data_IF_816656987273
#
_entry.id   IF_816656987273
#
_cell.length_a   1.000
_cell.length_b   1.000
_cell.length_c   1.000
_cell.angle_alpha   90.00
_cell.angle_beta   90.00
_cell.angle_gamma   90.00
#
_symmetry.space_group_name_H-M   'P 1'
#
loop_
_entity.id
_entity.type
_entity.pdbx_description
1 polymer ?
#
# COMPACT_ATOMS: atom_id res chain seq x y z
N UNK A 1 10.66 22.90 -1.61
CA UNK A 1 10.18 22.27 -2.83
C UNK A 1 9.32 21.42 -2.17
N UNK A 2 7.96 21.83 -3.08
CA UNK A 2 6.42 20.51 -2.88
C UNK A 2 6.86 19.80 -3.50
N UNK A 3 6.53 18.32 -2.64
CA UNK A 3 6.46 17.27 -2.94
C UNK A 3 5.16 17.18 -4.53
N UNK A 4 5.01 16.14 -5.67
CA UNK A 4 3.93 15.91 -6.25
C UNK A 4 2.19 16.17 -5.58
N UNK A 5 2.31 14.74 -4.43
CA UNK A 5 1.30 14.74 -3.66
C UNK A 5 0.91 15.94 -3.08
N UNK A 6 1.89 16.73 -2.10
CA UNK A 6 1.17 17.53 -1.91
C UNK A 6 1.17 18.95 -2.45
N UNK A 7 1.04 18.85 -3.82
CA UNK A 7 0.59 19.69 -4.79
C UNK A 7 -0.67 19.23 -5.78
N UNK A 8 -0.54 18.05 -5.70
CA UNK A 8 -2.08 17.37 -5.83
C UNK A 8 -2.98 16.71 -5.38
N UNK A 9 -2.92 17.14 -4.11
CA UNK A 9 -3.72 17.11 -2.81
C UNK A 9 -4.77 17.97 -3.17
N UNK A 10 -6.55 17.06 -2.79
CA UNK A 10 -7.97 17.61 -3.32
C UNK A 10 -8.19 18.06 -1.75
N UNK A 11 -7.34 17.78 -0.84
CA UNK A 11 -8.16 18.04 1.02
C UNK A 11 -6.84 18.80 1.61
N UNK A 12 -7.39 19.69 1.73
CA UNK A 12 -6.50 20.50 2.93
C UNK A 12 -6.76 19.68 4.69
N UNK A 13 -5.43 19.38 5.12
CA UNK A 13 -5.89 19.05 6.53
C UNK A 13 -5.25 20.23 7.28
N UNK A 14 -5.90 20.39 8.10
CA UNK A 14 -5.87 21.66 9.42
C UNK A 14 -6.55 20.80 10.39
N UNK A 15 -5.14 20.95 11.82
CA UNK A 15 -5.37 20.40 12.88
C UNK A 15 -5.05 21.29 13.63
N UNK A 16 -6.05 21.90 14.90
CA UNK A 16 -5.36 22.82 15.46
C UNK A 16 -4.61 22.40 16.58
N UNK A 17 -3.52 23.42 16.98
CA UNK A 17 -2.35 23.51 17.86
C UNK A 17 -3.15 22.37 19.33
N UNK A 18 -2.62 21.48 19.41
CA UNK A 18 -2.70 20.79 21.17
C UNK A 18 -2.32 21.43 22.08
N UNK A 19 -2.99 22.25 22.94
CA UNK A 19 -2.39 23.10 24.27
C UNK A 19 -3.61 22.52 25.29
N UNK A 20 -2.83 22.72 26.55
CA UNK A 20 -3.42 22.31 27.95
C UNK A 20 -3.35 21.02 28.12
N UNK A 21 -4.13 20.57 28.86
CA UNK A 21 -4.20 19.38 29.64
C UNK A 21 -5.42 18.70 28.61
N UNK A 22 -5.32 17.48 28.15
CA UNK A 22 -6.44 16.92 27.32
C UNK A 22 -6.31 15.00 27.87
N UNK A 23 -7.68 14.54 27.83
CA UNK A 23 -7.83 13.45 28.37
C UNK A 23 -8.28 12.94 27.42
N UNK A 24 -7.53 11.09 27.50
CA UNK A 24 -8.24 10.61 25.84
C UNK A 24 -7.99 9.07 26.91
N UNK A 25 -8.97 8.32 26.27
CA UNK A 25 -8.88 6.67 26.45
C UNK A 25 -7.74 6.02 25.58
N UNK A 26 -7.19 6.85 24.76
CA UNK A 26 -6.02 6.19 23.94
C UNK A 26 -5.35 7.33 23.72
N UNK A 27 -4.13 7.47 23.78
CA UNK A 27 -3.29 8.47 23.34
C UNK A 27 -2.40 8.15 22.27
N UNK A 28 -2.59 8.31 20.43
CA UNK A 28 -1.68 8.26 19.88
C UNK A 28 -0.36 8.65 19.01
N UNK A 29 0.92 8.34 19.34
CA UNK A 29 1.28 9.49 18.63
C UNK A 29 2.32 9.36 17.25
N UNK A 30 1.91 10.06 16.23
CA UNK A 30 2.66 9.99 15.08
C UNK A 30 1.47 9.96 14.07
N UNK A 31 1.10 10.99 13.24
CA UNK A 31 0.21 11.01 11.93
C UNK A 31 0.73 10.27 10.46
N UNK A 32 1.06 9.10 10.86
CA UNK A 32 1.35 8.29 9.99
C UNK A 32 0.53 7.08 9.55
N UNK A 33 0.55 5.92 8.50
CA UNK A 33 -0.23 5.15 8.43
C UNK A 33 -1.14 4.37 9.60
N UNK A 34 0.01 4.13 10.68
CA UNK A 34 -0.04 3.27 11.79
C UNK A 34 -1.03 3.91 12.62
N UNK A 35 -0.78 4.98 12.94
CA UNK A 35 -1.40 5.95 13.86
C UNK A 35 -2.60 6.10 13.15
N UNK A 36 -3.06 6.74 12.15
CA UNK A 36 -4.21 6.88 11.63
C UNK A 36 -5.03 5.86 11.25
N UNK A 37 -4.72 4.32 10.89
CA UNK A 37 -5.93 3.17 10.95
C UNK A 37 -5.24 2.86 12.40
N UNK A 38 -4.89 2.95 13.15
CA UNK A 38 -5.51 2.46 14.45
C UNK A 38 -6.57 3.70 14.94
N UNK A 39 -6.42 5.17 15.03
CA UNK A 39 -7.03 5.98 15.31
C UNK A 39 -8.52 5.73 14.98
N UNK A 40 -8.43 5.50 13.36
CA UNK A 40 -9.55 5.18 12.57
C UNK A 40 -10.90 4.52 13.19
N UNK A 41 -9.79 3.00 13.22
CA UNK A 41 -10.73 1.53 13.97
C UNK A 41 -10.78 1.42 15.53
N UNK A 42 -10.21 2.62 16.12
CA UNK A 42 -10.60 2.81 17.63
C UNK A 42 -11.77 3.89 17.99
N UNK A 43 -11.61 4.82 16.87
CA UNK A 43 -12.92 5.28 17.01
C UNK A 43 -13.89 5.36 16.45
N UNK A 44 -14.03 4.15 15.52
CA UNK A 44 -15.01 3.39 15.21
C UNK A 44 -16.07 2.47 15.84
N UNK A 45 -14.95 1.99 17.08
CA UNK A 45 -16.01 1.36 18.15
C UNK A 45 -16.47 2.48 19.12
N UNK A 46 -16.14 3.88 19.01
CA UNK A 46 -16.72 4.40 20.16
C UNK A 46 -15.28 5.01 21.13
N UNK A 47 -14.44 4.64 21.43
CA UNK A 47 -13.13 4.46 22.23
C UNK A 47 -13.02 6.44 22.31
N UNK A 48 -12.49 7.23 22.97
CA UNK A 48 -12.00 8.21 22.88
C UNK A 48 -10.62 8.54 22.71
N UNK A 49 -10.02 9.11 21.33
CA UNK A 49 -8.89 8.49 20.98
C UNK A 49 -8.04 10.27 20.65
N UNK A 50 -7.32 10.48 21.05
CA UNK A 50 -6.59 11.84 20.78
C UNK A 50 -5.33 11.32 19.89
N UNK A 51 -4.90 11.37 18.90
CA UNK A 51 -3.36 11.53 17.73
C UNK A 51 -3.14 12.33 17.94
N UNK A 52 -1.60 12.80 18.20
CA UNK A 52 -0.71 13.66 18.02
C UNK A 52 0.14 13.57 17.19
N UNK A 53 0.33 14.41 16.37
CA UNK A 53 1.92 14.76 15.26
C UNK A 53 2.06 16.05 15.23
N UNK A 54 3.61 15.70 15.54
CA UNK A 54 4.46 17.19 15.62
C UNK A 54 4.69 17.95 14.55
N UNK A 55 4.36 17.73 13.59
CA UNK A 55 4.12 18.28 12.33
C UNK A 55 2.94 18.50 11.47
N UNK A 56 2.98 17.90 10.06
CA UNK A 56 1.86 17.73 9.38
C UNK A 56 0.86 16.63 9.27
N UNK A 57 -0.09 15.75 9.47
CA UNK A 57 -0.78 14.68 9.69
C UNK A 57 0.15 14.30 8.05
N UNK A 58 0.72 13.02 7.96
CA UNK A 58 1.33 12.06 6.51
C UNK A 58 2.98 12.61 6.49
N UNK A 59 3.32 13.81 7.33
CA UNK A 59 4.43 14.53 6.35
C UNK A 59 5.73 14.04 6.50
N UNK A 60 5.61 12.78 7.33
CA UNK A 60 6.67 11.33 7.08
C UNK A 60 6.87 10.60 5.86
N UNK A 61 7.32 9.55 5.70
CA UNK A 61 7.10 8.31 5.30
C UNK A 61 5.96 8.23 4.41
N UNK A 62 4.93 7.75 5.28
CA UNK A 62 3.33 7.78 4.78
C UNK A 62 2.86 8.67 3.80
N UNK A 63 3.46 9.83 3.70
CA UNK A 63 2.84 10.57 2.68
C UNK A 63 3.89 11.44 1.25
N UNK A 64 5.16 10.81 1.94
CA UNK A 64 6.57 10.99 1.11
C UNK A 64 7.01 9.65 0.10
N UNK A 65 5.91 8.57 0.18
CA UNK A 65 6.10 7.20 -0.42
C UNK A 65 5.74 7.10 -1.99
N UNK A 66 5.75 5.97 -2.68
CA UNK A 66 5.86 6.07 -3.75
C UNK A 66 4.37 5.99 -4.77
N UNK A 67 3.40 5.87 -4.12
CA UNK A 67 2.22 6.00 -4.09
C UNK A 67 1.43 4.45 -4.73
N UNK A 68 2.51 3.32 -4.87
CA UNK A 68 1.73 2.42 -5.16
C UNK A 68 1.30 1.75 -3.84
N UNK A 69 -0.06 0.56 -4.29
CA UNK A 69 -0.44 -0.37 -3.77
C UNK A 69 -0.16 -1.89 -4.00
N UNK A 70 0.71 -2.95 -3.60
CA UNK A 70 0.99 -4.11 -3.87
C UNK A 70 0.76 -4.67 -2.92
N UNK A 71 0.86 -6.53 -3.07
CA UNK A 71 0.79 -7.39 -2.67
C UNK A 71 1.80 -8.43 -2.44
N UNK A 72 2.83 -7.82 -3.16
CA UNK A 72 4.52 -8.62 -2.77
C UNK A 72 5.02 -7.53 -1.21
N UNK A 73 5.77 -8.74 -1.15
CA UNK A 73 7.06 -7.78 -0.24
C UNK A 73 8.32 -7.56 -0.66
N UNK A 74 9.01 -7.17 0.10
CA UNK A 74 10.62 -6.45 -0.73
C UNK A 74 11.33 -7.57 -1.54
N UNK A 75 10.84 -8.78 -1.23
CA UNK A 75 11.15 -9.77 -1.79
C UNK A 75 10.15 -10.29 -3.03
N UNK A 76 10.69 -11.32 -3.79
CA UNK A 76 9.35 -12.28 -4.10
C UNK A 76 9.54 -14.01 -3.92
N UNK A 77 8.37 -14.57 -4.06
CA UNK A 77 7.67 -15.45 -3.30
C UNK A 77 8.76 -16.35 -3.64
N UNK A 78 9.75 -16.88 -4.70
CA UNK A 78 10.64 -17.52 -5.13
C UNK A 78 11.48 -17.41 -4.18
N UNK A 79 12.29 -16.22 -3.71
CA UNK A 79 12.91 -15.76 -2.37
C UNK A 79 12.52 -15.83 -1.18
N UNK A 80 11.60 -15.91 -0.62
CA UNK A 80 10.64 -16.24 0.30
C UNK A 80 10.56 -17.26 0.86
N UNK A 81 10.17 -17.91 -0.37
CA UNK A 81 10.24 -19.83 -0.35
C UNK A 81 11.46 -20.58 0.19
N UNK A 82 12.29 -19.70 -0.37
CA UNK A 82 13.61 -20.39 -0.02
C UNK A 82 14.15 -20.14 1.12
N UNK A 83 13.90 -19.08 1.55
CA UNK A 83 14.15 -18.46 3.04
C UNK A 83 13.53 -18.91 4.11
N UNK A 84 12.44 -19.23 3.90
CA UNK A 84 11.53 -19.53 5.29
C UNK A 84 10.53 -20.31 4.78
N UNK A 85 10.58 -21.15 3.84
CA UNK A 85 9.67 -22.04 3.71
C UNK A 85 8.41 -21.59 3.04
N UNK A 86 7.31 -22.79 2.04
CA UNK A 86 6.33 -22.34 1.54
C UNK A 86 5.47 -21.45 2.59
N UNK A 87 4.88 -22.04 3.59
CA UNK A 87 3.83 -21.86 4.17
C UNK A 87 4.08 -20.45 4.73
N UNK A 88 5.36 -20.04 5.20
CA UNK A 88 5.34 -18.86 6.05
C UNK A 88 5.50 -17.45 4.42
N UNK A 89 6.11 -18.06 3.61
CA UNK A 89 6.00 -17.59 2.16
C UNK A 89 4.45 -16.86 1.60
N UNK A 90 3.50 -18.41 1.93
CA UNK A 90 2.01 -18.02 1.75
C UNK A 90 1.38 -17.02 2.65
N UNK A 91 1.69 -17.21 3.92
CA UNK A 91 1.36 -16.68 4.67
C UNK A 91 1.51 -14.93 4.64
N UNK A 92 2.72 -14.25 4.27
CA UNK A 92 3.00 -13.29 3.90
C UNK A 92 2.21 -12.76 2.75
N UNK A 93 2.03 -13.51 1.28
CA UNK A 93 1.69 -12.78 -0.14
C UNK A 93 -0.05 -12.72 1.04
N UNK A 94 -0.64 -13.78 1.79
CA UNK A 94 -2.22 -13.51 2.24
C UNK A 94 -2.32 -12.21 2.66
N UNK A 95 -1.03 -12.02 3.60
CA UNK A 95 -0.85 -10.36 4.37
C UNK A 95 -0.96 -9.22 3.31
N UNK A 96 -0.37 -9.25 2.34
CA UNK A 96 0.05 -8.67 1.24
C UNK A 96 -1.45 -8.22 0.63
N UNK A 97 -2.26 -9.65 -0.33
CA UNK A 97 -3.43 -9.33 -0.67
C UNK A 97 -4.41 -8.77 0.12
N UNK A 98 -4.80 -8.83 1.38
CA UNK A 98 -5.20 -8.48 2.34
C UNK A 98 -5.45 -6.91 2.68
N UNK A 99 -3.76 -6.26 2.78
CA UNK A 99 -3.84 -5.22 2.77
C UNK A 99 -4.35 -4.90 1.75
N UNK A 100 -3.86 -4.64 0.38
CA UNK A 100 -4.40 -4.10 -1.22
C UNK A 100 -5.90 -4.13 -1.18
N UNK A 101 -6.67 -5.06 -0.42
CA UNK A 101 -8.29 -5.27 -0.65
C UNK A 101 -8.71 -4.24 0.92
N UNK A 102 -8.35 -4.24 1.99
CA UNK A 102 -8.49 -2.96 2.70
C UNK A 102 -7.94 -1.34 2.23
N UNK A 103 -7.32 -1.08 1.91
CA UNK A 103 -7.19 -0.23 1.02
C UNK A 103 -8.08 0.80 -0.01
N UNK A 104 -8.24 -0.69 -0.85
CA UNK A 104 -9.33 -0.27 -1.65
C UNK A 104 -11.05 -0.52 -0.77
N UNK A 105 -11.10 -1.34 0.20
CA UNK A 105 -12.31 -1.06 0.86
C UNK A 105 -12.90 0.31 1.64
N UNK A 106 -11.51 0.99 1.91
CA UNK A 106 -11.78 2.52 3.11
C UNK A 106 -11.64 3.44 2.18
N UNK A 107 -11.18 3.14 0.82
CA UNK A 107 -11.09 4.33 -0.68
C UNK A 107 -12.96 3.99 -0.63
N UNK A 108 -13.54 3.03 -1.25
CA UNK A 108 -15.00 3.06 -1.48
C UNK A 108 -16.03 3.51 -0.33
N UNK A 109 -15.25 3.11 0.65
CA UNK A 109 -16.57 3.01 2.29
C UNK A 109 -16.51 4.49 2.22
N UNK A 110 -15.58 5.67 2.16
CA UNK A 110 -15.32 7.11 3.03
C UNK A 110 -15.11 7.79 1.37
N UNK A 111 -15.46 7.02 0.42
CA UNK A 111 -15.07 7.99 -1.01
C UNK A 111 -14.18 8.56 -1.26
N UNK A 112 -12.87 8.07 -1.40
CA UNK A 112 -11.91 9.40 -1.06
C UNK A 112 -11.44 9.24 -2.51
N UNK A 113 -11.36 10.38 -2.86
CA UNK A 113 -10.61 10.86 -4.53
C UNK A 113 -9.55 10.87 -4.35
N UNK A 114 -8.43 9.49 -4.56
CA UNK A 114 -7.42 9.39 -4.46
C UNK A 114 -6.71 9.36 -5.84
N UNK A 115 -7.44 9.06 -6.94
CA UNK A 115 -6.53 8.51 -8.37
C UNK A 115 -6.38 7.28 -8.75
N UNK A 116 -6.74 6.57 -7.32
CA UNK A 116 -6.66 4.76 -7.45
C UNK A 116 -6.96 4.74 -9.35
N UNK A 117 -5.97 3.50 -9.39
CA UNK A 117 -5.91 2.92 -10.60
C UNK A 117 -5.31 1.51 -10.39
N UNK A 118 -6.01 0.53 -10.65
CA UNK A 118 -6.19 -1.24 -10.57
C UNK A 118 -4.57 -1.68 -11.64
N UNK A 119 -3.99 -2.22 -11.01
CA UNK A 119 -2.69 -2.51 -11.74
C UNK A 119 -1.36 -1.77 -11.60
N UNK A 120 -0.51 -2.69 -11.46
CA UNK A 120 0.91 -2.53 -11.65
C UNK A 120 1.76 -3.23 -12.60
N UNK A 121 2.78 -2.48 -13.60
CA UNK A 121 3.39 -2.79 -14.31
C UNK A 121 4.88 -3.13 -13.99
N UNK A 122 5.49 -4.15 -14.29
CA UNK A 122 6.63 -3.99 -14.09
C UNK A 122 7.46 -4.86 -15.54
N UNK A 123 8.22 -3.80 -16.11
CA UNK A 123 8.88 -3.74 -17.48
C UNK A 123 10.10 -4.15 -17.24
N UNK A 124 10.69 -5.20 -18.09
CA UNK A 124 11.87 -6.36 -18.44
C UNK A 124 12.75 -5.12 -18.87
N UNK A 125 13.89 -4.64 -18.54
CA UNK A 125 14.92 -3.86 -19.26
C UNK A 125 15.74 -4.72 -20.11
N UNK A 126 15.85 -6.41 -20.12
CA UNK A 126 16.59 -7.32 -20.66
C UNK A 126 15.73 -8.52 -21.00
N UNK A 127 15.96 -8.93 -22.10
CA UNK A 127 15.28 -10.12 -22.52
C UNK A 127 15.09 -11.40 -21.85
N UNK A 128 16.29 -11.67 -21.35
CA UNK A 128 16.80 -12.67 -20.14
C UNK A 128 16.15 -12.81 -19.48
N UNK A 129 14.96 -11.55 -18.79
CA UNK A 129 14.67 -11.54 -17.47
C UNK A 129 12.94 -12.09 -17.57
N UNK A 130 12.84 -12.06 -19.27
CA UNK A 130 11.45 -12.11 -19.29
C UNK A 130 10.82 -13.30 -19.15
N UNK A 131 11.56 -15.07 -19.36
CA UNK A 131 10.87 -15.97 -19.11
C UNK A 131 11.45 -16.19 -17.55
N UNK A 132 12.30 -15.74 -16.95
CA UNK A 132 12.15 -15.35 -15.33
C UNK A 132 10.98 -14.78 -14.53
N UNK A 133 10.20 -13.78 -15.54
CA UNK A 133 8.21 -13.09 -14.94
C UNK A 133 7.76 -14.09 -15.62
N UNK A 134 7.90 -14.74 -16.71
CA UNK A 134 6.82 -15.74 -17.14
C UNK A 134 6.74 -16.85 -16.13
N UNK A 135 8.14 -17.35 -15.57
CA UNK A 135 7.97 -18.44 -14.92
C UNK A 135 7.24 -17.86 -13.44
N UNK A 136 7.35 -16.47 -12.93
CA UNK A 136 7.19 -15.78 -11.91
C UNK A 136 5.13 -15.78 -11.81
N UNK A 137 4.96 -15.51 -12.97
CA UNK A 137 3.24 -15.56 -13.23
C UNK A 137 3.07 -17.12 -13.27
N UNK A 138 3.44 -17.95 -13.84
CA UNK A 138 3.07 -19.25 -13.72
C UNK A 138 3.16 -19.92 -12.19
N UNK A 139 4.39 -19.39 -11.53
CA UNK A 139 4.34 -20.16 -10.19
C UNK A 139 2.97 -19.67 -9.34
N UNK A 140 3.01 -17.98 -9.31
CA UNK A 140 2.02 -17.55 -8.65
C UNK A 140 -0.16 -17.98 -9.11
N UNK A 141 0.01 -18.21 -10.43
CA UNK A 141 -1.12 -19.02 -10.59
C UNK A 141 -1.26 -20.64 -9.98
N UNK A 142 -0.14 -21.19 -9.68
CA UNK A 142 0.19 -22.64 -9.44
C UNK A 142 -0.49 -22.83 -7.93
N UNK A 143 0.12 -21.58 -7.63
CA UNK A 143 0.97 -22.54 -6.11
C UNK A 143 -0.07 -21.23 -4.88
N UNK A 144 -0.53 -20.15 -5.39
CA UNK A 144 -0.75 -19.27 -4.75
C UNK A 144 -2.19 -18.98 -5.27
N UNK A 145 -2.24 -19.62 -5.95
CA UNK A 145 -3.96 -19.47 -6.75
C UNK A 145 -4.66 -18.00 -6.98
N UNK A 146 -3.17 -17.22 -7.57
CA UNK A 146 -3.20 -15.59 -7.46
C UNK A 146 -3.24 -15.25 -9.32
N UNK A 147 -4.32 -15.64 -9.81
CA UNK A 147 -5.02 -15.29 -11.39
C UNK A 147 -5.17 -13.51 -11.10
N UNK A 148 -5.11 -12.63 -10.40
CA UNK A 148 -4.60 -11.01 -10.75
C UNK A 148 -3.44 -10.84 -11.03
N UNK A 149 -2.67 -12.00 -12.02
CA UNK A 149 -1.62 -11.76 -12.85
C UNK A 149 -1.12 -12.29 -14.28
N UNK A 150 -0.29 -11.75 -15.13
CA UNK A 150 -0.11 -11.62 -16.69
C UNK A 150 1.06 -11.23 -16.85
N UNK A 151 1.24 -12.49 -17.56
CA UNK A 151 3.09 -11.97 -18.44
C UNK A 151 2.13 -11.01 -19.43
N UNK A 152 2.76 -10.21 -19.61
CA UNK A 152 2.72 -9.70 -21.23
C UNK A 152 3.67 -9.57 -22.17
N UNK A 153 3.33 -9.42 -23.24
CA UNK A 153 4.39 -9.58 -24.53
C UNK A 153 4.70 -8.22 -25.01
N UNK A 154 5.69 -7.82 -25.71
CA UNK A 154 5.97 -6.58 -25.41
C UNK A 154 5.55 -5.67 -26.19
N UNK A 155 4.52 -6.03 -26.96
CA UNK A 155 3.26 -4.85 -27.20
C UNK A 155 2.36 -5.14 -26.59
N UNK A 156 2.18 -5.51 -25.69
CA UNK A 156 1.07 -5.31 -24.84
C UNK A 156 1.72 -4.63 -23.05
N UNK A 157 2.88 -4.66 -23.43
CA UNK A 157 3.65 -3.41 -22.37
C UNK A 157 3.82 -2.46 -22.86
N UNK A 158 3.58 -2.36 -24.29
CA UNK A 158 3.64 -1.06 -24.73
C UNK A 158 2.40 -0.17 -24.68
N UNK A 159 1.10 -1.12 -25.09
CA UNK A 159 -0.10 -0.17 -24.51
C UNK A 159 -0.32 -0.15 -23.39
N UNK A 160 0.43 -0.71 -22.67
CA UNK A 160 0.12 -0.15 -20.87
C UNK A 160 0.70 0.85 -20.02
N UNK A 161 2.26 0.91 -21.00
CA UNK A 161 2.78 2.32 -20.33
C UNK A 161 3.03 3.64 -21.45
N UNK A 162 2.26 3.29 -22.72
CA UNK A 162 1.99 4.23 -23.48
C UNK A 162 3.30 4.68 -24.51
N UNK A 163 4.19 3.82 -24.46
CA UNK A 163 5.67 4.11 -24.94
C UNK A 163 5.53 2.71 -26.14
#
# INVERSE_FOLDING_TARGET
>A
MQSYYQASRNKQIDQPTLTGENVADVCIIGGGYTGLSSALYLASEGVNVLLIESNKIASGASGANGGQVSGGMRRDQFYLEKTLGFDYAKALWGIGEKSKYHVKDLIDEYQIKCDYKKGIAHPNHKQKYCEESQRYVDHMKKNYDYHDIAYLSDNEMREVTGS
#
